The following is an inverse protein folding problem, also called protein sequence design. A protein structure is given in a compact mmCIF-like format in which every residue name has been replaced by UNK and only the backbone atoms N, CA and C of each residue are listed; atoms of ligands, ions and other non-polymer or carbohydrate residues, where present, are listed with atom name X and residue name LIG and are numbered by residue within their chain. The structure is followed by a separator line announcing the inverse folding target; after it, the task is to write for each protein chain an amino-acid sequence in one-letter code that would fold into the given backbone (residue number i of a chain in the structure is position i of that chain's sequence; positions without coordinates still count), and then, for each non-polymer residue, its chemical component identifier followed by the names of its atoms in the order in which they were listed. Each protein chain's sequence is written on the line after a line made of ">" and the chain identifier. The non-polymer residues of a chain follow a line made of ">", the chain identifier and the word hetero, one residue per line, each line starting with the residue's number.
data_IF_321541171532
#
_entry.id   IF_321541171532
#
_cell.length_a   1.000
_cell.length_b   1.000
_cell.length_c   1.000
_cell.angle_alpha   90.00
_cell.angle_beta   90.00
_cell.angle_gamma   90.00
#
_symmetry.space_group_name_H-M   'P 1'
#
loop_
_entity.id
_entity.type
_entity.pdbx_description
1 polymer ?
#
# COMPACT_ATOMS: atom_id res chain seq x y z
N UNK A 1 17.75 -7.04 -15.64
CA UNK A 1 17.39 -6.69 -14.16
C UNK A 1 16.04 -5.72 -13.77
N UNK A 2 15.44 -6.32 -12.63
CA UNK A 2 14.13 -5.37 -12.14
C UNK A 2 14.39 -4.20 -11.94
N UNK A 3 14.17 -3.11 -12.51
CA UNK A 3 14.36 -1.74 -11.90
C UNK A 3 13.41 -0.98 -10.78
N UNK A 4 12.60 -1.58 -10.23
CA UNK A 4 12.14 -0.94 -9.37
C UNK A 4 9.92 -1.13 -9.62
N UNK A 5 9.46 -0.97 -8.93
CA UNK A 5 8.15 -0.80 -8.71
C UNK A 5 7.47 0.20 -9.70
N UNK A 6 6.39 -0.48 -10.50
CA UNK A 6 5.93 0.32 -11.44
C UNK A 6 4.49 0.36 -10.99
N UNK A 7 3.48 -0.43 -10.57
CA UNK A 7 2.50 -0.45 -10.16
C UNK A 7 1.63 -1.67 -9.49
N UNK A 8 1.09 -1.74 -8.35
CA UNK A 8 0.39 -2.70 -8.00
C UNK A 8 -1.10 -2.58 -8.78
N UNK A 9 -1.81 -3.65 -8.26
CA UNK A 9 -3.47 -3.33 -9.00
C UNK A 9 -3.98 -4.05 -8.14
N UNK A 10 -4.84 -3.81 -7.39
CA UNK A 10 -5.74 -4.26 -6.15
C UNK A 10 -7.36 -4.05 -7.15
N UNK A 11 -7.82 -4.82 -6.04
CA UNK A 11 -9.24 -4.14 -6.41
C UNK A 11 -10.14 -3.22 -5.59
N UNK A 12 -11.17 -2.72 -6.06
CA UNK A 12 -11.28 -1.14 -4.94
C UNK A 12 -13.39 -1.57 -5.50
N UNK A 13 -13.96 -1.37 -4.04
CA UNK A 13 -15.17 -1.18 -4.13
C UNK A 13 -16.04 -0.30 -4.96
N UNK A 14 -15.32 1.16 -4.87
CA UNK A 14 -15.82 2.28 -5.44
C UNK A 14 -14.78 3.11 -6.01
N UNK A 15 -14.63 3.48 -7.34
CA UNK A 15 -13.39 4.33 -7.68
C UNK A 15 -13.64 5.81 -7.13
N UNK A 16 -14.87 6.47 -6.83
CA UNK A 16 -14.45 7.50 -6.46
C UNK A 16 -14.31 7.72 -5.02
N UNK A 17 -14.63 6.72 -4.09
CA UNK A 17 -14.54 6.52 -2.53
C UNK A 17 -13.20 6.61 -2.32
N UNK A 18 -12.37 5.54 -3.76
CA UNK A 18 -10.69 5.04 -3.63
C UNK A 18 -10.36 6.49 -3.80
N UNK A 19 -11.15 7.54 -5.05
CA UNK A 19 -10.41 8.82 -5.53
C UNK A 19 -10.35 9.74 -4.25
N UNK A 20 -11.30 9.70 -3.43
CA UNK A 20 -11.24 10.43 -2.07
C UNK A 20 -9.88 10.20 -1.03
N UNK A 21 -9.86 8.90 -1.07
CA UNK A 21 -8.80 8.59 0.30
C UNK A 21 -7.62 8.70 -0.42
N UNK A 22 -6.98 7.98 -1.76
CA UNK A 22 -6.10 7.89 -1.80
C UNK A 22 -5.61 9.79 -2.82
N UNK A 23 -6.52 10.03 -3.46
CA UNK A 23 -6.32 12.11 -3.77
C UNK A 23 -6.44 12.99 -2.95
N UNK A 24 -7.79 12.73 -2.31
CA UNK A 24 -8.06 13.79 -1.46
C UNK A 24 -6.93 13.90 0.02
N UNK A 25 -7.47 12.55 0.34
CA UNK A 25 -6.51 12.54 1.34
C UNK A 25 -5.14 12.27 1.69
N UNK A 26 -4.58 11.46 1.02
CA UNK A 26 -3.00 10.96 0.71
C UNK A 26 -2.22 12.13 0.29
N UNK A 27 -3.12 12.60 -0.94
CA UNK A 27 -2.23 13.65 -2.02
C UNK A 27 -2.25 13.09 -3.19
N UNK A 28 -1.99 12.06 -3.41
CA UNK A 28 -1.42 10.85 -4.30
C UNK A 28 -2.25 11.60 -5.73
N UNK A 29 -2.11 12.01 -6.83
CA UNK A 29 -2.99 12.85 -8.12
C UNK A 29 -3.43 11.81 -9.14
N UNK A 30 -4.94 11.50 -9.14
CA UNK A 30 -5.14 10.53 -9.91
C UNK A 30 -4.42 11.04 -11.15
N UNK A 31 -3.12 10.25 -11.92
CA UNK A 31 -2.58 10.44 -13.01
C UNK A 31 -3.46 9.92 -14.44
N UNK A 32 -4.04 8.81 -13.84
CA UNK A 32 -4.69 8.01 -15.39
C UNK A 32 -5.99 7.24 -14.94
N UNK A 33 -7.06 6.67 -15.70
CA UNK A 33 -8.27 6.25 -15.61
C UNK A 33 -8.72 5.95 -16.79
N UNK A 34 -8.80 4.24 -17.18
CA UNK A 34 -9.77 4.14 -18.30
C UNK A 34 -10.56 2.61 -18.02
N UNK A 35 -11.59 2.50 -18.99
CA UNK A 35 -12.48 1.56 -18.96
C UNK A 35 -11.85 0.57 -19.58
N UNK A 36 -12.00 -0.80 -19.12
CA UNK A 36 -11.57 -1.81 -20.11
C UNK A 36 -13.35 -2.71 -20.75
N UNK A 37 -13.39 -3.13 -21.60
CA UNK A 37 -15.22 -3.26 -22.04
C UNK A 37 -14.57 -4.49 -22.07
N UNK A 38 -13.18 -5.59 -22.95
CA UNK A 38 -12.80 -6.56 -23.36
C UNK A 38 -11.82 -7.12 -23.09
N UNK A 39 -11.41 -8.33 -22.66
CA UNK A 39 -9.75 -9.03 -22.24
C UNK A 39 -9.85 -9.48 -23.30
N UNK A 40 -7.97 -9.98 -22.99
CA UNK A 40 -7.53 -10.52 -24.23
C UNK A 40 -8.65 -11.99 -24.50
N UNK A 41 -9.14 -12.91 -23.84
CA UNK A 41 -9.79 -13.99 -23.90
C UNK A 41 -11.04 -13.93 -24.51
N UNK A 42 -11.87 -12.60 -24.89
CA UNK A 42 -12.90 -11.78 -25.76
C UNK A 42 -13.89 -12.09 -24.55
N UNK A 43 -13.70 -11.96 -23.51
CA UNK A 43 -14.89 -11.64 -22.71
C UNK A 43 -15.54 -10.78 -22.08
N UNK A 44 -16.69 -10.44 -22.52
CA UNK A 44 -17.48 -9.20 -21.85
C UNK A 44 -17.06 -9.01 -20.70
N UNK A 45 -16.28 -7.71 -20.61
CA UNK A 45 -15.87 -6.95 -18.85
C UNK A 45 -16.17 -5.73 -18.78
N UNK A 46 -16.53 -5.26 -17.92
CA UNK A 46 -16.63 -3.92 -17.79
C UNK A 46 -15.94 -3.11 -16.33
N UNK A 47 -14.91 -2.90 -16.51
CA UNK A 47 -13.97 -2.58 -15.59
C UNK A 47 -13.23 -1.10 -15.47
N UNK A 48 -13.20 -0.32 -14.75
CA UNK A 48 -11.92 0.91 -14.79
C UNK A 48 -10.88 0.54 -13.94
N UNK A 49 -10.06 0.85 -14.78
CA UNK A 49 -8.47 0.92 -14.10
C UNK A 49 -8.10 2.22 -13.74
N UNK A 50 -7.90 2.41 -12.71
CA UNK A 50 -7.43 4.23 -12.54
C UNK A 50 -6.37 4.01 -11.70
N UNK A 51 -5.13 4.63 -11.66
CA UNK A 51 -3.55 5.05 -11.20
C UNK A 51 -3.49 6.27 -10.63
N UNK A 52 -2.77 6.23 -9.56
CA UNK A 52 -2.35 7.38 -8.23
C UNK A 52 -0.55 7.26 -8.36
N UNK A 53 -0.40 9.09 -9.08
CA UNK A 53 0.75 8.72 -9.29
C UNK A 53 1.56 8.92 -7.76
N UNK A 54 2.75 8.23 -7.60
CA UNK A 54 3.99 8.66 -6.46
C UNK A 54 4.66 9.57 -6.99
N UNK A 55 5.53 10.25 -6.07
CA UNK A 55 6.91 11.22 -6.10
C UNK A 55 7.67 10.40 -7.41
N UNK A 56 8.62 8.96 -6.99
CA UNK A 56 9.21 8.68 -7.62
C UNK A 56 8.80 8.30 -9.57
N UNK A 57 7.52 8.26 -9.67
CA UNK A 57 6.65 7.86 -11.17
C UNK A 57 6.34 6.60 -11.28
N UNK A 58 6.33 5.85 -9.94
CA UNK A 58 5.41 4.28 -10.11
C UNK A 58 4.17 5.29 -9.30
N UNK A 59 3.08 3.67 -9.47
CA UNK A 59 1.54 4.05 -8.51
C UNK A 59 1.08 3.08 -7.82
N UNK A 60 -0.16 3.24 -7.45
CA UNK A 60 -0.91 2.78 -6.73
C UNK A 60 -1.83 2.43 -7.98
N UNK A 61 -2.28 1.43 -8.08
CA UNK A 61 -3.71 1.62 -9.34
C UNK A 61 -4.94 0.20 -8.35
N UNK A 62 -5.91 0.29 -9.27
CA UNK A 62 -7.12 -0.23 -8.75
C UNK A 62 -8.21 -0.57 -9.80
N UNK A 63 -8.55 -1.61 -9.78
CA UNK A 63 -9.77 -2.31 -10.79
C UNK A 63 -11.28 -1.93 -9.61
N UNK A 64 -12.22 -1.29 -10.38
CA UNK A 64 -13.65 -2.21 -9.96
C UNK A 64 -13.93 -2.46 -11.23
N UNK A 65 -14.68 -3.44 -10.93
CA UNK A 65 -14.74 -4.48 -11.87
C UNK A 65 -16.59 -4.90 -10.85
N UNK A 66 -17.49 -3.89 -11.44
CA UNK A 66 -19.01 -4.42 -11.01
C UNK A 66 -19.25 -5.70 -10.97
N UNK A 67 -19.38 -6.21 -12.31
CA UNK A 67 -20.00 -7.57 -12.78
C UNK A 67 -19.41 -8.83 -12.31
N UNK A 68 -17.92 -8.60 -11.10
CA UNK A 68 -17.30 -9.49 -10.83
C UNK A 68 -17.55 -9.39 -9.04
N UNK A 69 -17.61 -10.56 -8.90
CA UNK A 69 -17.81 -10.74 -7.33
C UNK A 69 -16.51 -10.44 -6.91
N UNK A 70 -16.11 -10.21 -5.63
CA UNK A 70 -15.02 -10.11 -4.97
C UNK A 70 -15.39 -9.95 -3.33
N UNK A 71 -14.41 -10.25 -2.52
CA UNK A 71 -14.55 -10.33 -0.73
C UNK A 71 -14.12 -9.37 -0.36
N UNK A 72 -14.48 -7.79 -0.18
CA UNK A 72 -13.51 -6.71 0.33
C UNK A 72 -13.61 -7.10 2.07
N UNK A 73 -12.61 -7.20 2.60
CA UNK A 73 -12.77 -7.37 3.98
C UNK A 73 -11.32 -6.86 4.95
N UNK A 74 -11.66 -6.26 6.41
CA UNK A 74 -10.38 -5.44 7.12
C UNK A 74 -9.25 -6.13 6.83
N UNK A 75 -8.15 -6.50 5.68
CA UNK A 75 -6.95 -7.16 5.67
C UNK A 75 -6.09 -7.07 7.12
N UNK A 76 -5.43 -7.74 7.91
CA UNK A 76 -4.64 -7.70 8.73
C UNK A 76 -3.47 -7.25 8.23
N UNK A 77 -2.49 -6.58 8.88
CA UNK A 77 -1.22 -6.31 8.62
C UNK A 77 -0.31 -7.07 7.90
N UNK A 78 -0.18 -8.39 8.24
CA UNK A 78 0.51 -9.49 8.12
C UNK A 78 -0.11 -9.95 6.71
N UNK A 79 -0.98 -10.17 6.37
CA UNK A 79 -1.87 -10.30 4.97
C UNK A 79 -1.45 -9.72 3.74
N UNK A 80 -1.74 -8.48 4.36
CA UNK A 80 -1.78 -7.38 3.28
C UNK A 80 -1.63 -5.91 3.57
N UNK A 81 -0.61 -5.42 3.43
CA UNK A 81 -0.18 -3.61 3.17
C UNK A 81 0.69 -3.34 2.59
N UNK A 82 0.14 -2.03 2.12
CA UNK A 82 1.47 -1.24 1.41
C UNK A 82 1.99 0.01 2.03
N UNK A 83 3.68 -0.33 2.08
CA UNK A 83 3.94 1.04 3.02
C UNK A 83 4.59 2.10 1.76
N UNK A 84 4.15 2.95 2.21
CA UNK A 84 4.91 4.47 1.23
C UNK A 84 6.04 5.19 2.02
N UNK A 85 7.02 5.50 1.81
CA UNK A 85 8.05 6.24 2.08
C UNK A 85 7.54 7.89 2.41
N UNK A 86 7.70 8.38 3.70
CA UNK A 86 7.10 9.58 4.07
C UNK A 86 8.55 10.24 4.51
N UNK A 87 8.88 11.68 4.79
CA UNK A 87 9.57 12.23 5.71
C UNK A 87 8.96 12.27 7.16
N UNK A 88 9.77 12.44 8.09
CA UNK A 88 9.31 12.49 9.88
C UNK A 88 8.34 14.05 9.59
N UNK A 89 7.95 14.95 9.68
CA UNK A 89 7.48 15.54 9.41
C UNK A 89 5.74 15.15 8.36
N UNK A 90 6.21 15.10 7.23
CA UNK A 90 4.80 14.39 6.85
C UNK A 90 4.16 13.29 8.02
N UNK A 91 4.93 12.52 8.10
CA UNK A 91 4.52 11.11 9.05
C UNK A 91 3.98 11.75 10.30
N UNK A 92 4.45 12.31 11.11
CA UNK A 92 3.12 13.38 11.91
C UNK A 92 1.67 14.09 11.55
N UNK A 93 1.99 14.95 10.89
CA UNK A 93 1.39 15.54 9.97
C UNK A 93 0.02 15.13 9.67
N UNK A 94 0.53 13.63 9.06
CA UNK A 94 -0.70 12.85 8.22
C UNK A 94 -1.67 11.87 9.57
N UNK A 95 -0.73 11.35 11.09
CA UNK A 95 -1.37 11.10 11.66
C UNK A 95 -2.24 11.47 12.47
N UNK A 96 -2.23 13.04 12.25
CA UNK A 96 -3.48 13.95 13.26
C UNK A 96 -4.16 14.42 11.75
N UNK A 97 -3.87 14.25 10.59
CA UNK A 97 -5.11 14.47 9.96
C UNK A 97 -5.77 13.42 10.07
N UNK A 98 -5.59 12.28 10.33
CA UNK A 98 -5.96 10.91 9.68
C UNK A 98 -7.31 10.81 11.00
N UNK A 99 -6.31 11.23 11.96
CA UNK A 99 -7.27 11.46 13.17
C UNK A 99 -8.66 12.07 13.34
N UNK A 100 -8.08 13.29 12.86
CA UNK A 100 -9.04 14.49 12.76
C UNK A 100 -10.39 14.23 11.43
N UNK A 101 -9.58 13.52 10.36
CA UNK A 101 -10.39 13.42 9.66
C UNK A 101 -11.49 11.91 9.78
N UNK A 102 -11.38 11.44 11.00
CA UNK A 102 -12.54 9.95 11.65
C UNK A 102 -12.13 8.49 10.70
N UNK A 103 -10.44 8.50 9.51
CA UNK A 103 -9.85 7.58 9.48
C UNK A 103 -9.26 6.62 10.62
N UNK A 104 -9.50 5.27 10.55
CA UNK A 104 -8.63 4.51 11.14
C UNK A 104 -7.49 4.70 10.94
N UNK A 105 -6.89 5.16 12.22
CA UNK A 105 -5.33 5.55 12.56
C UNK A 105 -4.61 4.99 13.27
N UNK A 106 -3.74 4.01 13.45
CA UNK A 106 -2.79 3.04 14.39
C UNK A 106 -1.24 3.78 13.75
N UNK A 107 -0.50 3.90 15.27
CA UNK A 107 0.63 4.17 15.50
C UNK A 107 0.97 5.55 16.71
N UNK A 108 2.03 6.29 16.22
CA UNK A 108 3.24 5.80 16.05
C UNK A 108 3.96 4.94 16.48
N UNK A 109 4.16 4.02 15.50
CA UNK A 109 4.80 2.54 15.87
C UNK A 109 6.61 2.60 15.64
N UNK A 110 7.24 2.34 16.34
CA UNK A 110 8.93 2.41 16.05
C UNK A 110 9.33 1.12 15.72
N UNK A 111 10.12 1.09 14.63
CA UNK A 111 10.40 -0.32 14.07
C UNK A 111 11.79 -0.42 14.36
N UNK A 112 12.86 0.70 15.10
CA UNK A 112 14.43 0.87 15.47
C UNK A 112 14.58 1.62 13.83
N UNK A 113 14.39 1.02 12.91
CA UNK A 113 14.88 2.02 11.27
C UNK A 113 14.14 2.64 10.88
N UNK A 114 12.62 2.39 11.43
CA UNK A 114 11.39 3.16 10.39
C UNK A 114 10.46 3.55 11.73
N UNK A 115 9.99 4.63 11.53
CA UNK A 115 8.41 4.97 12.41
C UNK A 115 7.29 4.80 11.53
N UNK A 116 6.17 4.34 12.10
CA UNK A 116 5.38 3.72 11.09
C UNK A 116 3.74 4.34 11.86
N UNK A 117 3.22 5.16 10.75
CA UNK A 117 1.92 4.88 10.84
C UNK A 117 0.87 4.36 10.00
N UNK A 118 -0.47 3.72 10.50
CA UNK A 118 -1.23 3.02 9.69
C UNK A 118 -2.79 3.62 9.55
N UNK A 119 -3.09 3.41 8.57
CA UNK A 119 -4.56 3.85 7.76
C UNK A 119 -5.06 2.74 7.56
N UNK A 120 -6.56 2.40 7.86
CA UNK A 120 -7.61 2.12 6.64
C UNK A 120 -8.25 2.37 5.12
N UNK A 121 -7.97 1.77 4.17
CA UNK A 121 -8.79 2.49 2.90
C UNK A 121 -10.01 1.88 2.99
N UNK A 122 -10.88 2.48 2.13
CA UNK A 122 -12.44 2.23 2.25
C UNK A 122 -12.79 0.77 1.59
N UNK A 123 -11.31 -0.16 1.14
CA UNK A 123 -11.77 -1.26 0.23
C UNK A 123 -11.37 -2.11 1.37
N UNK A 124 -10.88 -1.69 2.94
CA UNK A 124 -10.26 -2.43 4.17
C UNK A 124 -8.64 -3.06 3.79
N UNK A 125 -8.18 -2.42 2.66
CA UNK A 125 -6.28 -2.34 2.84
C UNK A 125 -5.39 -1.31 3.79
N UNK A 126 -4.77 -1.89 4.40
CA UNK A 126 -3.73 -1.55 5.09
C UNK A 126 -2.75 -0.86 4.98
N UNK A 127 -2.96 0.72 4.56
CA UNK A 127 -1.87 1.56 4.02
C UNK A 127 -1.16 1.79 5.25
N UNK A 128 0.34 1.45 5.12
CA UNK A 128 0.74 2.67 5.98
C UNK A 128 2.08 3.62 5.71
N UNK A 129 2.15 4.40 5.76
CA UNK A 129 3.56 5.27 6.06
C UNK A 129 4.72 4.93 7.36
N UNK A 130 5.53 4.80 6.27
CA UNK A 130 6.78 5.06 6.98
C UNK A 130 7.36 5.82 6.59
N UNK A 131 8.52 6.87 7.81
CA UNK A 131 9.77 7.26 7.77
C UNK A 131 11.06 6.89 8.31
N UNK A 132 12.26 6.83 7.39
CA UNK A 132 12.91 6.38 8.29
C UNK A 132 13.53 6.92 9.28
N UNK A 133 14.64 6.27 9.70
CA UNK A 133 15.26 6.70 11.21
C UNK A 133 16.57 6.62 10.59
N UNK A 134 17.37 7.87 11.19
CA UNK A 134 18.92 7.90 10.78
C UNK A 134 19.79 6.62 11.07
N UNK A 135 19.25 5.16 11.87
CA UNK A 135 19.60 4.36 12.19
C UNK A 135 18.83 3.07 10.43
N UNK A 136 18.05 3.63 9.77
CA UNK A 136 17.54 3.04 9.18
C UNK A 136 19.08 2.23 8.13
N UNK A 137 19.91 2.37 7.81
CA UNK A 137 20.83 1.83 6.42
C UNK A 137 21.80 0.66 7.64
N UNK A 138 21.88 0.85 8.81
CA UNK A 138 22.87 0.53 9.51
C UNK A 138 22.05 -0.89 10.25
N UNK A 139 20.43 -0.94 10.75
CA UNK A 139 19.69 -2.06 10.91
C UNK A 139 19.04 -2.88 10.00
N UNK A 140 18.80 -2.33 8.62
CA UNK A 140 18.51 -3.35 7.70
C UNK A 140 19.57 -4.07 7.14
N UNK A 141 20.55 -3.88 7.39
CA UNK A 141 21.55 -5.12 7.66
C UNK A 141 22.37 -5.30 5.97
N UNK A 142 22.93 -6.81 6.44
CA UNK A 142 23.57 -6.95 5.19
C UNK A 142 22.31 -8.58 3.91
N UNK A 143 22.91 -8.90 3.07
CA UNK A 143 21.85 -10.28 1.91
C UNK A 143 22.51 -11.35 3.12
N UNK A 144 23.69 -11.50 3.72
CA UNK A 144 24.20 -12.56 4.38
C UNK A 144 23.46 -12.80 5.75
N UNK A 145 23.36 -11.62 6.55
CA UNK A 145 22.75 -11.60 7.63
C UNK A 145 21.10 -12.07 7.14
N UNK A 146 20.74 -11.50 6.21
CA UNK A 146 18.89 -11.99 6.00
C UNK A 146 19.06 -13.84 5.47
N UNK A 147 19.70 -14.21 4.97
CA UNK A 147 20.07 -15.40 4.45
C UNK A 147 20.13 -16.53 5.47
N UNK A 148 21.18 -15.83 6.65
CA UNK A 148 21.33 -16.27 7.90
C UNK A 148 19.68 -16.93 8.91
N UNK A 149 19.33 -15.48 8.46
CA UNK A 149 18.24 -15.51 9.62
C UNK A 149 16.80 -16.16 8.92
N UNK A 150 16.60 -16.40 7.46
CA UNK A 150 16.00 -17.04 7.03
C UNK A 150 15.72 -18.51 6.99
N UNK A 151 17.28 -18.89 7.40
CA UNK A 151 18.20 -20.42 7.46
C UNK A 151 17.60 -20.81 8.87
N UNK A 152 17.81 -20.30 9.79
CA UNK A 152 17.49 -20.00 10.95
C UNK A 152 15.84 -20.58 11.32
N UNK A 153 15.23 -19.78 10.22
CA UNK A 153 13.90 -19.51 10.68
C UNK A 153 12.90 -20.99 9.75
N UNK A 154 14.00 -21.57 8.70
CA UNK A 154 13.18 -22.72 8.48
C UNK A 154 13.50 -23.59 9.21
N UNK A 155 14.63 -23.57 9.75
CA UNK A 155 15.06 -25.05 10.38
C UNK A 155 14.29 -24.92 11.65
N UNK A 156 13.79 -23.77 12.28
CA UNK A 156 13.00 -24.10 13.37
C UNK A 156 11.83 -24.58 13.30
N UNK A 157 10.97 -24.12 12.16
CA UNK A 157 9.84 -25.33 11.57
C UNK A 157 9.65 -26.69 11.57
N UNK A 158 10.62 -27.16 11.32
CA UNK A 158 11.28 -28.94 11.17
C UNK A 158 11.47 -29.72 12.28
N UNK A 159 11.22 -28.38 12.99
CA UNK A 159 11.92 -29.11 14.57
C UNK A 159 10.28 -30.13 15.30
#
# INVERSE_FOLDING_TARGET
>A
MIKGLHHNAYRCRNSEETRRFYEDFLGLPLANAFEIRQTKTERETRALHSFYRMADGSFLAFFEVPGSPFEFKAQHDFDLHIALEVDSDTLHSMFEKGKAAGIETRGISDHQFINSIYFRDPNGYVIELTAKTNDHDNVVGTEDEAREALNHWTASLTS
#
